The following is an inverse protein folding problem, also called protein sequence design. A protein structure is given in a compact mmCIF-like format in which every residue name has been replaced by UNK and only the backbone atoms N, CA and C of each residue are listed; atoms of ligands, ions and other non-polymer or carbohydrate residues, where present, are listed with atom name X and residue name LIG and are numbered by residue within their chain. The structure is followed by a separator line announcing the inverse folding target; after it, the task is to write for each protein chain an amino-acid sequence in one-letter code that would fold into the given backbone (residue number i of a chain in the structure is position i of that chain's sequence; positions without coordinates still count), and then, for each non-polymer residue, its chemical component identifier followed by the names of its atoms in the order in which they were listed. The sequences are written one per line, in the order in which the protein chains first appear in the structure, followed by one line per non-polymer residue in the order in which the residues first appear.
data_IF_667271546729
#
_entry.id   IF_667271546729
#
_cell.length_a   1.000
_cell.length_b   1.000
_cell.length_c   1.000
_cell.angle_alpha   90.00
_cell.angle_beta   90.00
_cell.angle_gamma   90.00
#
_symmetry.space_group_name_H-M   'P 1'
#
loop_
_entity.id
_entity.type
_entity.pdbx_description
1 polymer ?
#
# COMPACT_ATOMS: atom_id res chain seq x y z
N UNK A 1 -35.40 47.80 -2.34
CA UNK A 1 -34.85 46.20 -3.17
C UNK A 1 -33.74 46.53 -3.77
N UNK A 2 -32.69 46.72 -2.67
CA UNK A 2 -30.90 46.60 -3.11
C UNK A 2 -30.17 45.74 -2.15
N UNK A 3 -30.65 45.71 -0.83
CA UNK A 3 -29.89 44.44 0.15
C UNK A 3 -30.12 42.99 -0.47
N UNK A 4 -30.97 42.53 -1.24
CA UNK A 4 -31.15 41.57 -1.72
C UNK A 4 -30.00 41.15 -2.95
N UNK A 5 -30.04 42.07 -3.23
CA UNK A 5 -28.58 41.54 -4.84
C UNK A 5 -27.13 41.53 -4.16
N UNK A 6 -27.41 42.13 -3.18
CA UNK A 6 -25.29 42.28 -2.68
C UNK A 6 -25.25 40.80 -1.87
N UNK A 7 -26.76 40.01 -1.35
CA UNK A 7 -26.35 39.13 -0.70
C UNK A 7 -25.99 38.02 -1.75
N UNK A 8 -27.02 38.03 -2.73
CA UNK A 8 -26.84 36.93 -3.93
C UNK A 8 -25.20 37.00 -4.82
N UNK A 9 -24.58 38.14 -4.68
CA UNK A 9 -22.99 38.50 -5.73
C UNK A 9 -21.77 37.78 -4.79
N UNK A 10 -22.25 38.01 -3.12
CA UNK A 10 -21.68 37.21 -1.80
C UNK A 10 -21.19 35.98 -2.03
N UNK A 11 -22.53 35.23 -2.45
CA UNK A 11 -22.92 33.76 -2.62
C UNK A 11 -21.88 33.51 -3.68
N UNK A 12 -21.67 34.21 -4.79
CA UNK A 12 -21.23 33.35 -5.73
C UNK A 12 -19.97 33.15 -5.26
N UNK A 13 -19.34 34.03 -4.92
CA UNK A 13 -18.22 34.50 -4.61
C UNK A 13 -17.11 33.02 -3.64
N UNK A 14 -18.03 32.41 -2.70
CA UNK A 14 -17.47 31.44 -2.31
C UNK A 14 -17.78 30.05 -2.80
N UNK A 15 -17.54 30.36 -4.46
CA UNK A 15 -17.92 29.31 -4.94
C UNK A 15 -16.05 28.12 -5.30
N UNK A 16 -15.31 28.80 -4.75
CA UNK A 16 -14.18 28.43 -4.89
C UNK A 16 -14.39 27.37 -3.47
N UNK A 17 -15.13 26.76 -4.27
CA UNK A 17 -15.06 25.13 -3.17
C UNK A 17 -13.74 24.35 -4.00
N UNK A 18 -12.96 24.78 -2.78
CA UNK A 18 -11.45 24.41 -3.05
C UNK A 18 -11.78 22.70 -2.63
N UNK A 19 -11.53 22.04 -3.95
CA UNK A 19 -11.71 20.50 -3.55
C UNK A 19 -10.19 20.27 -3.25
N UNK A 20 -10.02 20.10 -1.99
CA UNK A 20 -9.24 19.78 -1.44
C UNK A 20 -8.59 18.19 -2.04
N UNK A 21 -8.47 18.38 -3.30
CA UNK A 21 -7.83 16.86 -3.68
C UNK A 21 -7.04 16.43 -2.80
N UNK A 22 -7.25 16.03 -1.66
CA UNK A 22 -6.28 15.28 -1.16
C UNK A 22 -5.46 14.82 -1.95
N UNK A 23 -3.92 14.63 -1.56
CA UNK A 23 -3.43 14.01 -3.00
C UNK A 23 -3.49 12.77 -3.32
N UNK A 24 -3.99 12.21 -3.73
CA UNK A 24 -4.57 10.79 -4.37
C UNK A 24 -3.74 11.28 -6.32
N UNK A 25 -3.09 11.63 -6.14
CA UNK A 25 -2.18 11.04 -7.45
C UNK A 25 -2.23 9.41 -8.03
N UNK A 26 -3.65 9.82 -8.76
CA UNK A 26 -3.75 8.14 -9.05
C UNK A 26 -2.35 7.39 -9.44
N UNK A 27 -2.33 5.92 -9.02
CA UNK A 27 -1.28 5.61 -9.60
C UNK A 27 -1.49 5.57 -11.70
N UNK A 28 -0.31 5.53 -11.67
CA UNK A 28 -0.13 5.36 -13.10
C UNK A 28 -0.87 3.66 -14.01
N UNK A 29 -1.24 3.73 -14.88
CA UNK A 29 -2.25 2.44 -15.49
C UNK A 29 -1.04 1.15 -15.48
N UNK A 30 -0.16 1.35 -15.40
CA UNK A 30 0.71 0.05 -15.95
C UNK A 30 2.17 -0.81 -14.68
N UNK A 31 2.56 -1.72 -14.35
CA UNK A 31 3.19 -2.36 -13.91
C UNK A 31 4.47 -1.72 -14.45
N UNK A 32 5.16 -1.12 -14.03
CA UNK A 32 6.58 -0.16 -14.18
C UNK A 32 7.70 -1.00 -13.70
N UNK A 33 7.62 -1.69 -12.66
CA UNK A 33 9.11 -2.49 -11.91
C UNK A 33 8.87 -4.03 -11.42
N UNK A 34 9.20 -5.10 -11.37
CA UNK A 34 9.03 -6.15 -11.09
C UNK A 34 10.17 -6.32 -9.92
N UNK A 35 9.88 -6.70 -8.36
CA UNK A 35 10.75 -6.83 -7.57
C UNK A 35 10.72 -8.28 -6.79
N UNK A 36 11.68 -9.09 -7.07
CA UNK A 36 11.22 -10.43 -6.82
C UNK A 36 12.25 -10.85 -5.30
N UNK A 37 11.41 -11.69 -4.32
CA UNK A 37 11.43 -11.78 -3.12
C UNK A 37 11.57 -13.52 -2.82
N UNK A 38 12.73 -13.75 -2.95
CA UNK A 38 13.78 -15.26 -2.82
C UNK A 38 14.28 -15.60 -1.03
N UNK A 39 13.54 -16.23 -0.55
CA UNK A 39 14.51 -16.59 0.92
C UNK A 39 15.62 -17.28 0.81
N UNK A 40 15.84 -17.98 -0.46
CA UNK A 40 16.91 -18.74 -0.81
C UNK A 40 18.09 -17.48 -1.59
N UNK A 41 17.84 -16.39 -2.00
CA UNK A 41 18.60 -15.55 -1.86
C UNK A 41 18.77 -15.42 -3.74
N UNK A 42 18.00 -16.27 -4.50
CA UNK A 42 17.67 -16.05 -6.05
C UNK A 42 17.40 -14.76 -6.34
N UNK A 43 16.39 -14.27 -5.86
CA UNK A 43 15.91 -12.66 -5.81
C UNK A 43 16.90 -11.61 -5.36
N UNK A 44 15.76 -10.33 -5.86
CA UNK A 44 16.18 -9.00 -5.42
C UNK A 44 16.38 -8.86 -3.80
N UNK A 45 15.17 -9.73 -3.18
CA UNK A 45 15.29 -9.35 -1.66
C UNK A 45 15.09 -10.98 -0.80
N UNK A 46 15.77 -11.30 0.42
CA UNK A 46 15.09 -12.54 0.95
C UNK A 46 13.78 -12.65 1.81
N UNK A 47 13.46 -11.34 2.05
CA UNK A 47 12.45 -11.10 3.01
C UNK A 47 11.47 -9.69 2.37
N UNK A 48 10.13 -9.89 2.71
CA UNK A 48 9.15 -9.23 2.26
C UNK A 48 9.17 -7.83 2.33
N UNK A 49 9.79 -7.23 4.06
CA UNK A 49 9.37 -6.01 4.06
C UNK A 49 11.06 -5.63 3.87
N UNK A 50 12.05 -6.34 3.62
CA UNK A 50 13.21 -5.62 2.27
C UNK A 50 12.55 -5.24 0.95
N UNK A 51 11.93 -5.72 0.27
CA UNK A 51 11.91 -5.20 -0.74
C UNK A 51 10.20 -4.11 -1.12
N UNK A 52 9.16 -4.28 0.51
CA UNK A 52 8.47 -3.04 0.90
C UNK A 52 9.65 -1.68 0.78
N UNK A 53 10.50 -1.83 1.71
CA UNK A 53 11.53 -0.80 2.10
C UNK A 53 12.11 -0.22 0.67
N UNK A 54 12.48 -1.13 -0.30
CA UNK A 54 13.23 -0.78 -1.68
C UNK A 54 12.82 0.23 -2.28
N UNK A 55 11.09 -0.04 -2.41
CA UNK A 55 10.52 1.37 -2.79
C UNK A 55 10.81 2.64 -2.16
N UNK A 56 10.83 3.29 -3.18
CA UNK A 56 10.70 4.61 -2.76
C UNK A 56 9.56 5.49 -2.25
N UNK A 57 9.91 6.24 -1.34
CA UNK A 57 8.48 7.36 -0.78
C UNK A 57 8.10 8.00 -1.73
N UNK A 58 6.55 8.32 -1.63
CA UNK A 58 5.96 9.15 -2.69
C UNK A 58 5.29 8.28 -3.90
N UNK A 59 5.35 6.98 -4.12
CA UNK A 59 5.63 6.06 -5.00
C UNK A 59 4.41 6.21 -6.09
N UNK A 60 3.68 6.71 -7.31
CA UNK A 60 2.63 6.77 -8.12
C UNK A 60 2.61 5.76 -9.28
N UNK A 61 3.72 4.81 -9.28
CA UNK A 61 3.38 3.82 -10.10
C UNK A 61 3.29 2.43 -9.50
N UNK A 62 2.60 1.62 -10.07
CA UNK A 62 2.56 -0.05 -9.61
C UNK A 62 3.95 0.04 -9.58
N UNK A 63 4.26 -0.58 -8.49
CA UNK A 63 5.65 -1.80 -8.39
C UNK A 63 4.70 -3.10 -8.12
N UNK A 64 5.14 -4.66 -8.58
CA UNK A 64 5.35 -5.54 -8.05
C UNK A 64 5.80 -6.12 -7.28
N UNK A 65 5.81 -6.55 -6.08
CA UNK A 65 6.51 -7.53 -5.11
C UNK A 65 6.15 -9.17 -5.65
N UNK A 66 7.18 -9.51 -6.42
CA UNK A 66 6.33 -11.21 -6.64
C UNK A 66 7.38 -11.72 -5.86
N UNK A 67 6.18 -12.29 -4.32
CA UNK A 67 6.97 -13.37 -3.39
C UNK A 67 6.95 -14.85 -3.99
N UNK A 68 8.20 -15.63 -3.96
CA UNK A 68 8.24 -17.18 -4.34
C UNK A 68 7.66 -18.21 -3.29
N UNK A 69 7.15 -18.82 -3.49
CA UNK A 69 6.99 -20.40 -2.44
C UNK A 69 7.88 -20.25 -1.36
N UNK A 70 7.49 -20.07 -0.02
CA UNK A 70 7.97 -20.07 1.00
C UNK A 70 7.32 -20.07 2.18
N UNK A 71 7.67 -20.19 3.32
CA UNK A 71 7.39 -19.74 4.44
C UNK A 71 8.11 -18.34 4.99
N UNK A 72 7.57 -17.12 4.91
CA UNK A 72 8.09 -16.07 5.61
C UNK A 72 7.54 -15.91 7.00
N UNK A 73 8.62 -15.66 7.33
CA UNK A 73 8.40 -15.80 9.24
C UNK A 73 9.00 -13.84 9.60
N UNK A 74 7.98 -13.08 9.29
CA UNK A 74 8.33 -12.12 9.67
C UNK A 74 7.22 -11.07 9.88
N UNK A 75 7.04 -9.39 10.31
CA UNK A 75 6.04 -8.87 10.43
C UNK A 75 6.24 -7.87 9.20
N UNK A 76 5.05 -7.37 8.50
CA UNK A 76 5.22 -6.93 7.33
C UNK A 76 4.53 -5.59 7.62
N UNK A 77 5.25 -4.03 7.20
CA UNK A 77 3.93 -2.71 7.26
C UNK A 77 4.64 -2.13 5.80
N UNK A 78 3.57 -1.81 5.11
CA UNK A 78 3.48 -0.90 4.05
C UNK A 78 3.29 0.75 5.07
N UNK A 79 4.32 1.38 4.75
CA UNK A 79 4.35 2.96 5.12
C UNK A 79 3.43 3.85 4.47
N UNK A 80 2.72 4.34 4.81
CA UNK A 80 2.21 5.97 4.45
C UNK A 80 2.21 6.29 3.17
N UNK A 81 3.48 6.28 2.77
CA UNK A 81 4.14 7.24 1.64
C UNK A 81 4.80 6.09 0.76
N UNK A 82 3.83 4.92 0.99
CA UNK A 82 4.58 3.86 0.01
C UNK A 82 2.91 3.27 -0.54
N UNK A 83 2.45 4.19 -1.72
CA UNK A 83 1.30 3.36 -2.38
C UNK A 83 1.64 2.92 -3.87
N UNK A 84 0.44 2.12 -4.19
CA UNK A 84 0.90 1.18 -5.42
C UNK A 84 1.78 0.40 -5.62
N UNK A 85 1.35 -0.24 -4.56
CA UNK A 85 1.78 -1.54 -4.25
C UNK A 85 1.32 -2.97 -4.71
N UNK A 86 1.57 -3.80 -5.51
CA UNK A 86 1.11 -5.13 -5.64
C UNK A 86 2.24 -6.49 -5.17
N UNK A 87 1.28 -6.94 -3.87
CA UNK A 87 2.43 -8.39 -3.28
C UNK A 87 1.60 -9.43 -3.66
N UNK A 88 2.55 -10.14 -4.22
CA UNK A 88 1.65 -11.31 -5.29
C UNK A 88 2.60 -12.79 -4.82
N UNK A 89 2.15 -13.78 -4.44
CA UNK A 89 2.99 -14.85 -4.16
C UNK A 89 2.56 -15.75 -5.13
N UNK A 90 3.63 -17.04 -4.93
CA UNK A 90 3.48 -17.86 -6.24
C UNK A 90 2.02 -18.86 -6.46
N UNK A 91 1.50 -18.65 -5.21
CA UNK A 91 0.28 -19.34 -4.91
C UNK A 91 -0.25 -19.40 -3.25
N UNK A 92 -1.58 -19.52 -3.25
CA UNK A 92 -2.14 -19.18 -1.89
C UNK A 92 -1.18 -20.43 -0.91
N UNK A 93 -1.54 -21.50 -1.18
CA UNK A 93 -1.42 -22.91 -1.02
C UNK A 93 0.46 -22.88 -0.47
N UNK A 94 0.91 -22.37 -1.44
CA UNK A 94 2.61 -22.23 -1.53
C UNK A 94 3.51 -21.29 -0.76
N UNK A 95 2.62 -20.12 -0.87
CA UNK A 95 3.71 -18.64 -0.22
C UNK A 95 2.67 -18.20 0.76
N UNK A 96 3.26 -18.37 1.98
CA UNK A 96 2.62 -17.91 3.77
C UNK A 96 3.77 -17.21 4.10
N UNK A 97 2.90 -15.49 4.38
CA UNK A 97 3.75 -14.52 5.43
C UNK A 97 3.42 -14.70 6.90
N UNK A 98 4.12 -15.26 7.79
CA UNK A 98 3.38 -15.31 9.41
C UNK A 98 4.56 -14.76 10.35
N UNK A 99 4.17 -14.58 11.26
CA UNK A 99 4.28 -14.00 12.64
C UNK A 99 4.06 -14.21 13.88
N UNK A 100 4.44 -14.72 15.01
CA UNK A 100 3.99 -14.87 16.26
C UNK A 100 4.29 -13.76 17.20
N UNK A 101 2.48 -13.78 17.24
CA UNK A 101 2.06 -12.45 17.79
C UNK A 101 1.97 -12.64 19.24
N UNK A 102 2.34 -12.40 20.57
CA UNK A 102 2.09 -12.80 21.93
C UNK A 102 1.81 -11.28 22.21
N UNK A 103 1.15 -10.49 21.62
CA UNK A 103 0.93 -9.05 22.58
C UNK A 103 -0.37 -8.26 22.14
N UNK A 104 -0.70 -7.15 22.44
CA UNK A 104 -1.68 -6.62 22.18
C UNK A 104 -2.67 -6.43 20.70
N UNK A 105 -3.81 -7.02 20.45
CA UNK A 105 -4.62 -6.89 19.53
C UNK A 105 -4.00 -6.14 18.17
N UNK A 106 -4.02 -5.00 18.75
CA UNK A 106 -3.43 -4.27 17.60
C UNK A 106 -2.20 -4.03 17.26
N UNK A 107 -1.28 -4.41 17.70
CA UNK A 107 -0.02 -5.11 17.41
C UNK A 107 0.42 -6.20 16.81
N UNK A 108 -0.55 -7.38 16.87
CA UNK A 108 -0.87 -8.83 16.30
C UNK A 108 -0.81 -8.81 15.10
N UNK A 109 -0.96 -8.35 13.99
CA UNK A 109 -1.32 -7.85 12.62
C UNK A 109 0.25 -8.54 12.06
N UNK A 110 0.25 -9.54 11.72
CA UNK A 110 0.97 -10.13 10.81
C UNK A 110 1.66 -9.23 9.35
N UNK A 111 0.76 -8.53 8.81
CA UNK A 111 0.57 -7.54 7.78
C UNK A 111 -0.98 -6.45 7.80
N UNK A 112 0.18 -5.25 7.89
CA UNK A 112 -0.32 -3.97 8.01
C UNK A 112 0.35 -3.09 7.07
N UNK A 113 -0.79 -2.73 6.83
CA UNK A 113 -1.08 -1.83 5.20
C UNK A 113 -1.41 -0.12 5.71
N UNK A 114 -1.17 1.10 5.85
CA UNK A 114 -1.41 2.38 5.85
C UNK A 114 -1.66 3.75 4.67
N UNK A 115 -1.32 3.15 3.17
CA UNK A 115 -2.09 3.78 2.05
C UNK A 115 -3.02 2.86 1.34
N UNK A 116 -3.29 3.89 0.58
CA UNK A 116 -4.49 3.45 -0.46
C UNK A 116 -3.64 2.47 -1.44
N UNK A 117 -4.25 2.02 -2.46
CA UNK A 117 -3.86 1.59 -3.92
C UNK A 117 -2.90 0.25 -3.32
N UNK A 118 -3.04 -0.54 -2.69
CA UNK A 118 -2.35 -1.90 -2.26
C UNK A 118 -3.52 -3.14 -2.96
N UNK A 119 -2.76 -3.66 -3.33
CA UNK A 119 -3.06 -5.06 -3.84
C UNK A 119 -2.29 -5.97 -3.34
N UNK A 120 -2.97 -6.87 -2.34
CA UNK A 120 -2.53 -8.88 -2.18
C UNK A 120 -3.64 -9.58 -2.49
N UNK A 121 -2.11 -11.04 -3.31
CA UNK A 121 -3.29 -11.64 -4.06
C UNK A 121 -2.48 -12.90 -4.16
N UNK A 122 -2.54 -13.90 -4.44
CA UNK A 122 -2.14 -15.52 -4.19
C UNK A 122 -0.62 -15.75 -3.05
N UNK A 123 -1.42 -15.21 -1.65
CA UNK A 123 -0.64 -15.29 -0.65
C UNK A 123 -1.43 -15.35 0.36
N UNK A 124 -1.22 -16.48 1.31
CA UNK A 124 -1.75 -16.50 2.75
C UNK A 124 -0.92 -16.00 4.24
N UNK A 125 -1.67 -15.15 4.36
CA UNK A 125 -0.98 -14.47 5.55
C UNK A 125 -1.83 -14.62 7.12
N UNK A 126 -1.08 -14.94 7.97
CA UNK A 126 -1.13 -16.29 9.32
C UNK A 126 -0.81 -15.14 10.65
N UNK A 127 -1.13 -15.14 11.67
CA UNK A 127 -0.69 -14.58 13.20
C UNK A 127 -1.12 -15.95 13.43
N UNK A 128 0.24 -16.21 14.02
CA UNK A 128 0.44 -17.68 14.57
C UNK A 128 0.89 -17.08 16.49
#
# INVERSE_FOLDING_TARGET
MSSCLFIFIALLLSSCIGSLTALDPTCGNRVVSTIVVDQNGYGNFRTVQAAIDSVGEGNYQWIKIKVKRGVYKEKVEIPLMKSCIIVEGEGQRVTTITYDAHKATDASATFTSHPSHIVVRNITIIVT
#
